data_IF_989192222624
#
_entry.id   IF_989192222624
#
_cell.length_a   1.000
_cell.length_b   1.000
_cell.length_c   1.000
_cell.angle_alpha   90.00
_cell.angle_beta   90.00
_cell.angle_gamma   90.00
#
_symmetry.space_group_name_H-M   'P 1'
#
loop_
_entity.id
_entity.type
_entity.pdbx_description
1 polymer ?
#
# COMPACT_ATOMS: atom_id res chain seq x y z
N UNK A 1 36.28 35.25 -23.18
CA UNK A 1 35.14 35.63 -24.31
C UNK A 1 34.30 34.93 -24.32
N UNK A 2 34.02 33.88 -24.23
CA UNK A 2 32.90 32.72 -24.06
C UNK A 2 31.90 33.01 -23.49
N UNK A 3 33.20 32.58 -22.28
CA UNK A 3 32.29 32.12 -20.65
C UNK A 3 31.89 33.81 -20.17
N UNK A 4 32.43 34.95 -21.01
CA UNK A 4 31.70 36.24 -20.37
C UNK A 4 30.24 36.37 -20.91
N UNK A 5 30.43 35.69 -22.27
CA UNK A 5 29.01 35.89 -22.82
C UNK A 5 27.95 35.24 -22.47
N UNK A 6 28.31 34.04 -22.18
CA UNK A 6 27.39 33.16 -21.57
C UNK A 6 27.01 33.54 -19.96
N UNK A 7 27.63 34.10 -19.38
CA UNK A 7 27.02 35.16 -18.32
C UNK A 7 26.04 36.28 -18.64
N UNK A 8 26.25 36.92 -19.49
CA UNK A 8 25.79 38.31 -19.92
C UNK A 8 24.55 38.09 -20.70
N UNK A 9 24.38 36.61 -21.34
CA UNK A 9 22.79 35.72 -21.80
C UNK A 9 22.05 35.13 -20.50
N UNK A 10 22.66 35.17 -19.51
CA UNK A 10 22.12 34.52 -18.51
C UNK A 10 21.67 33.19 -18.40
N UNK A 11 22.63 32.32 -19.37
CA UNK A 11 22.75 30.83 -18.90
C UNK A 11 23.47 29.97 -17.79
N UNK A 12 24.53 30.64 -17.70
CA UNK A 12 25.16 30.28 -16.55
C UNK A 12 24.59 30.54 -14.72
N UNK A 13 23.91 32.09 -14.84
CA UNK A 13 23.38 32.30 -13.07
C UNK A 13 21.78 31.81 -13.51
N UNK A 14 21.40 31.17 -12.65
CA UNK A 14 20.03 31.07 -12.36
C UNK A 14 19.63 32.51 -11.51
N UNK A 15 18.63 33.51 -12.05
CA UNK A 15 18.46 34.32 -11.48
C UNK A 15 18.18 34.47 -9.71
N UNK A 16 18.68 34.87 -8.97
CA UNK A 16 19.01 35.08 -8.04
C UNK A 16 17.22 34.90 -7.06
N UNK A 17 16.44 35.30 -7.36
CA UNK A 17 15.07 35.09 -7.51
C UNK A 17 14.88 33.21 -7.58
N UNK A 18 15.16 33.42 -9.05
CA UNK A 18 14.50 31.62 -9.17
C UNK A 18 14.96 30.71 -8.67
N UNK A 19 16.62 30.91 -8.19
CA UNK A 19 17.70 29.76 -7.30
C UNK A 19 16.84 30.04 -5.97
N UNK A 20 16.06 31.18 -5.22
CA UNK A 20 15.81 30.96 -4.10
C UNK A 20 14.13 30.21 -4.15
N UNK A 21 13.37 30.60 -5.23
CA UNK A 21 12.09 30.09 -5.50
C UNK A 21 11.99 28.42 -5.27
N UNK A 22 13.24 27.79 -6.33
CA UNK A 22 13.44 26.29 -6.35
C UNK A 22 13.97 25.85 -4.85
N UNK A 23 14.83 26.45 -4.53
CA UNK A 23 15.12 25.73 -2.72
C UNK A 23 14.15 25.90 -2.15
N UNK A 24 13.32 26.78 -2.05
CA UNK A 24 12.14 26.88 -1.30
C UNK A 24 11.00 25.38 -1.73
N UNK A 25 10.75 25.05 -3.12
CA UNK A 25 10.21 24.40 -3.64
C UNK A 25 10.75 22.88 -2.92
N UNK A 26 11.77 22.60 -3.02
CA UNK A 26 13.02 21.59 -3.02
C UNK A 26 12.87 20.95 -1.26
N UNK A 27 12.72 22.52 -0.42
CA UNK A 27 12.49 22.09 1.32
C UNK A 27 11.27 21.89 1.45
N UNK A 28 10.15 22.66 0.89
CA UNK A 28 8.91 22.17 1.15
C UNK A 28 8.52 20.73 0.69
N UNK A 29 9.17 20.08 -0.31
CA UNK A 29 9.12 18.81 -1.26
C UNK A 29 9.93 18.38 -0.26
N UNK A 30 10.93 18.19 0.29
CA UNK A 30 11.47 17.04 0.96
C UNK A 30 10.53 17.18 2.36
N UNK A 31 10.12 17.95 3.05
CA UNK A 31 9.27 18.15 4.30
C UNK A 31 8.23 17.26 3.72
N UNK A 32 7.53 17.37 2.55
CA UNK A 32 5.89 16.76 2.44
C UNK A 32 6.39 15.11 2.32
N UNK A 33 7.73 14.98 1.45
CA UNK A 33 8.14 13.66 1.18
C UNK A 33 8.16 12.79 2.62
N UNK A 34 8.70 14.08 3.27
CA UNK A 34 9.55 13.09 5.30
C UNK A 34 7.83 13.11 5.83
N UNK A 35 6.93 13.77 5.85
CA UNK A 35 5.51 13.84 6.58
C UNK A 35 4.66 12.35 5.93
N UNK A 36 4.90 12.41 4.40
CA UNK A 36 4.08 11.20 3.66
C UNK A 36 4.89 10.07 3.69
N UNK A 37 6.05 9.82 3.63
CA UNK A 37 6.86 8.86 4.32
C UNK A 37 6.60 8.39 5.75
N UNK A 38 6.62 8.99 6.54
CA UNK A 38 6.20 8.94 7.96
C UNK A 38 4.77 7.86 8.12
N UNK A 39 3.74 8.70 7.40
CA UNK A 39 2.20 8.32 7.70
C UNK A 39 2.56 6.93 6.70
N UNK A 40 3.09 7.13 5.61
CA UNK A 40 3.62 5.94 4.88
C UNK A 40 3.71 4.50 5.33
N UNK A 41 4.99 5.32 6.08
CA UNK A 41 5.56 4.04 6.89
C UNK A 41 4.95 3.01 8.32
N UNK A 42 4.22 4.46 8.69
CA UNK A 42 3.39 3.38 10.77
C UNK A 42 2.21 2.90 9.49
N UNK A 43 1.45 2.65 8.47
CA UNK A 43 0.94 2.06 7.93
C UNK A 43 0.88 1.00 7.46
N UNK A 44 2.31 0.58 6.65
CA UNK A 44 3.03 -0.46 6.24
C UNK A 44 3.04 -1.05 7.49
N UNK A 45 4.11 -0.86 8.50
CA UNK A 45 4.04 -1.57 9.99
C UNK A 45 2.45 -2.43 10.29
N UNK A 46 1.55 -1.32 10.08
CA UNK A 46 -0.13 -2.05 10.68
C UNK A 46 -0.68 -2.69 9.34
N UNK A 47 0.28 -3.48 8.36
CA UNK A 47 -0.59 -4.28 7.49
C UNK A 47 -1.60 -3.82 6.70
N UNK A 48 -1.40 -2.17 6.63
CA UNK A 48 -2.93 -1.80 5.63
C UNK A 48 -2.54 -1.66 4.41
N UNK A 49 -1.09 -1.53 3.71
CA UNK A 49 -0.85 -1.09 2.27
C UNK A 49 0.54 -1.88 2.18
N UNK A 50 0.91 -1.88 1.04
CA UNK A 50 2.05 -2.41 0.37
C UNK A 50 3.42 -1.40 0.10
N UNK A 51 4.40 -2.07 0.80
CA UNK A 51 5.69 -0.97 0.41
C UNK A 51 5.81 -0.42 -0.69
N UNK A 52 4.93 -0.74 -1.73
CA UNK A 52 5.04 0.19 -3.46
C UNK A 52 4.12 1.32 -2.99
N UNK A 53 3.01 1.09 -2.48
CA UNK A 53 1.63 2.39 -1.81
C UNK A 53 2.73 3.25 -1.26
N UNK A 54 3.52 3.09 -0.18
CA UNK A 54 4.00 3.97 0.65
C UNK A 54 5.55 4.93 -0.45
N UNK A 55 5.96 4.74 -1.26
CA UNK A 55 7.03 4.65 -2.16
C UNK A 55 5.99 6.06 -3.33
N UNK A 56 4.48 5.40 -4.02
CA UNK A 56 3.91 6.61 -4.76
C UNK A 56 3.35 7.17 -3.21
N UNK A 57 3.46 7.49 -2.59
CA UNK A 57 2.22 7.95 -1.51
C UNK A 57 3.49 9.10 -1.08
N UNK A 58 4.72 8.97 -1.30
CA UNK A 58 6.05 9.94 -0.78
C UNK A 58 6.45 10.33 -2.28
N UNK A 59 5.81 9.68 -2.92
CA UNK A 59 6.21 10.75 -4.19
C UNK A 59 5.33 11.65 -3.96
N UNK A 60 4.09 11.66 -4.05
CA UNK A 60 2.93 12.50 -3.83
C UNK A 60 3.18 13.78 -2.79
N UNK A 61 3.78 13.51 -1.59
CA UNK A 61 3.93 14.18 -0.66
C UNK A 61 4.68 15.18 -0.86
N UNK A 62 6.03 14.51 -2.13
CA UNK A 62 7.41 15.57 -2.29
C UNK A 62 6.42 16.09 -3.48
N UNK A 63 5.38 15.83 -4.49
CA UNK A 63 5.33 16.55 -5.37
C UNK A 63 4.44 17.80 -4.97
N UNK A 64 2.77 17.68 -3.90
CA UNK A 64 1.83 18.36 -3.75
C UNK A 64 2.59 18.55 -2.27
N UNK A 65 3.19 19.78 -1.87
CA UNK A 65 3.60 19.43 -0.29
C UNK A 65 2.21 20.50 0.37
N UNK A 66 1.99 21.65 -0.91
CA UNK A 66 0.92 22.35 0.26
C UNK A 66 0.04 22.94 -0.85
N UNK A 67 -0.20 21.93 -1.66
CA UNK A 67 -1.43 22.38 -2.70
C UNK A 67 -2.57 22.55 -1.65
N UNK A 68 -3.28 23.58 -2.05
CA UNK A 68 -4.67 24.27 -1.28
C UNK A 68 -5.75 23.84 -2.28
N UNK A 69 -6.24 23.05 -1.41
CA UNK A 69 -7.69 22.52 -2.09
C UNK A 69 -9.06 23.74 -3.08
N UNK A 70 -9.39 23.13 -3.87
CA UNK A 70 -10.43 24.28 -4.28
C UNK A 70 -11.81 23.80 -3.54
N UNK A 71 -12.06 25.11 -3.52
CA UNK A 71 -14.29 24.55 -2.94
C UNK A 71 -14.07 24.63 -1.36
N UNK A 72 -12.60 24.15 -0.88
CA UNK A 72 -12.40 23.98 0.73
C UNK A 72 -11.78 24.81 1.14
N UNK A 73 -12.10 26.01 2.21
CA UNK A 73 -10.81 26.85 2.73
C UNK A 73 -10.19 26.37 3.66
N UNK A 74 -9.37 26.99 4.39
CA UNK A 74 -8.65 26.43 5.65
C UNK A 74 -8.65 24.84 6.15
N UNK A 75 -8.42 24.08 5.56
CA UNK A 75 -8.03 22.89 5.83
C UNK A 75 -6.87 22.57 7.11
N UNK A 76 -6.76 21.95 7.92
CA UNK A 76 -6.05 21.95 8.94
C UNK A 76 -4.96 21.33 9.21
N UNK A 77 -4.79 20.68 8.02
CA UNK A 77 -3.59 19.40 7.40
C UNK A 77 -3.01 19.69 6.17
N UNK A 78 -2.03 19.20 6.13
CA UNK A 78 -0.90 19.74 4.83
C UNK A 78 -1.80 18.42 3.84
N UNK A 79 -1.93 18.65 2.56
CA UNK A 79 -2.46 18.03 1.37
C UNK A 79 -2.30 16.57 1.08
N UNK A 80 -1.21 16.15 1.37
CA UNK A 80 -1.28 14.71 1.21
C UNK A 80 -1.66 13.99 2.50
N UNK A 81 -2.80 14.35 3.38
CA UNK A 81 -3.32 13.95 4.30
C UNK A 81 -4.85 14.32 3.47
N UNK A 82 -4.79 15.31 3.05
CA UNK A 82 -6.12 15.41 2.14
C UNK A 82 -6.21 13.91 0.81
N UNK A 83 -5.25 14.01 0.06
CA UNK A 83 -4.98 12.56 -0.71
C UNK A 83 -5.32 11.40 -0.10
N UNK A 84 -4.88 11.15 0.98
CA UNK A 84 -5.21 10.02 1.93
C UNK A 84 -7.02 9.70 2.36
N UNK A 85 -7.23 11.18 2.80
CA UNK A 85 -8.83 10.63 3.52
C UNK A 85 -9.48 10.37 2.00
N UNK A 86 -9.60 11.06 1.18
CA UNK A 86 -9.97 11.24 -0.36
C UNK A 86 -10.34 9.70 -0.94
N UNK A 87 -8.83 9.21 -0.85
CA UNK A 87 -8.20 7.71 -1.64
C UNK A 87 -9.31 7.28 -0.61
N UNK A 88 -9.54 6.90 1.11
CA UNK A 88 -9.84 6.20 1.88
C UNK A 88 -11.45 6.58 1.76
N UNK A 89 -11.95 7.33 1.28
CA UNK A 89 -13.39 7.82 1.37
C UNK A 89 -13.94 7.18 -0.47
N UNK A 90 -13.64 7.55 -1.14
CA UNK A 90 -13.45 6.46 -2.42
C UNK A 90 -13.19 5.55 -2.93
N UNK A 91 -12.61 4.51 -1.89
CA UNK A 91 -12.39 3.14 -2.34
C UNK A 91 -13.18 2.92 -1.21
N UNK A 92 -13.82 3.17 -0.14
CA UNK A 92 -14.89 2.77 0.73
C UNK A 92 -15.80 2.21 0.32
N UNK A 93 -16.90 2.55 -0.34
CA UNK A 93 -18.01 1.92 -1.40
C UNK A 93 -17.95 1.39 -1.94
N UNK A 94 -16.61 1.22 -2.93
CA UNK A 94 -16.27 -0.06 -3.52
C UNK A 94 -16.04 -1.36 -2.76
N UNK A 95 -15.12 -1.11 -1.63
CA UNK A 95 -14.59 -2.20 -0.81
C UNK A 95 -16.14 -2.93 0.07
N UNK A 96 -17.34 -1.92 0.26
CA UNK A 96 -18.23 -2.43 1.06
C UNK A 96 -19.18 -3.16 -0.29
N UNK A 97 -19.42 -2.80 -1.19
CA UNK A 97 -20.21 -3.21 -2.77
C UNK A 97 -19.11 -4.98 -2.83
N UNK A 98 -18.05 -4.97 -2.82
CA UNK A 98 -17.13 -5.91 -3.26
C UNK A 98 -17.43 -7.02 -1.86
N UNK A 99 -17.16 -6.71 -0.35
CA UNK A 99 -17.37 -7.41 0.80
C UNK A 99 -18.73 -8.15 0.38
N UNK A 100 -19.80 -7.08 0.56
CA UNK A 100 -21.38 -7.80 0.00
C UNK A 100 -21.11 -8.87 -0.90
N UNK A 101 -20.79 -9.00 -2.16
CA UNK A 101 -20.89 -9.57 -3.01
C UNK A 101 -19.98 -11.03 -2.83
N UNK A 102 -18.56 -10.90 -2.57
CA UNK A 102 -17.95 -12.40 -2.00
C UNK A 102 -18.53 -12.90 -0.59
N UNK A 103 -19.04 -12.29 0.12
CA UNK A 103 -19.99 -13.17 1.46
C UNK A 103 -21.07 -13.34 1.01
N UNK A 104 -21.91 -12.85 -0.40
CA UNK A 104 -23.28 -13.23 -0.64
C UNK A 104 -22.68 -14.92 -1.99
N UNK A 105 -21.42 -15.03 -2.34
CA UNK A 105 -20.71 -15.83 -3.04
C UNK A 105 -19.88 -17.01 -2.30
N UNK A 106 -19.87 -16.97 -1.25
CA UNK A 106 -19.03 -17.85 0.12
C UNK A 106 -17.81 -17.90 -0.14
N UNK A 107 -16.97 -16.28 -0.63
CA UNK A 107 -15.86 -16.15 -0.61
C UNK A 107 -15.11 -15.14 0.07
N UNK A 108 -14.09 -15.45 0.38
CA UNK A 108 -13.05 -14.91 1.54
C UNK A 108 -12.38 -13.62 0.65
N UNK A 109 -12.30 -12.37 0.86
CA UNK A 109 -11.89 -11.10 0.77
C UNK A 109 -10.66 -11.44 0.19
N UNK A 110 -10.29 -11.55 1.54
CA UNK A 110 -8.52 -11.43 1.62
C UNK A 110 -7.63 -12.37 1.25
N UNK A 111 -7.78 -13.37 1.15
CA UNK A 111 -7.73 -15.03 0.13
C UNK A 111 -8.51 -15.64 -1.00
N UNK A 112 -7.32 -16.17 -1.45
CA UNK A 112 -7.28 -16.51 -2.65
C UNK A 112 -7.08 -18.10 -2.68
N UNK A 113 -7.50 -18.69 -3.10
CA UNK A 113 -7.51 -20.45 -3.42
C UNK A 113 -6.44 -20.39 -4.51
N UNK A 114 -5.14 -20.93 -4.15
CA UNK A 114 -4.41 -21.19 -5.58
C UNK A 114 -3.90 -22.44 -5.78
N UNK A 115 -3.50 -23.31 -6.55
CA UNK A 115 -2.94 -24.88 -6.74
C UNK A 115 -1.64 -24.42 -6.67
N UNK A 116 -1.34 -25.69 -5.33
CA UNK A 116 0.59 -25.75 -4.88
C UNK A 116 1.49 -25.78 -6.21
N UNK A 117 0.55 -26.64 -7.72
CA UNK A 117 1.43 -26.64 -8.61
C UNK A 117 1.89 -25.54 -9.26
N UNK A 118 1.03 -24.48 -8.97
CA UNK A 118 0.92 -23.22 -10.09
C UNK A 118 1.62 -22.28 -8.95
N UNK A 119 2.39 -22.64 -7.71
CA UNK A 119 2.79 -21.79 -6.45
C UNK A 119 4.54 -20.77 -7.53
N UNK A 120 4.66 -19.44 -7.14
CA UNK A 120 5.83 -18.88 -7.34
C UNK A 120 6.31 -18.49 -6.18
N UNK A 121 7.66 -18.78 -5.92
CA UNK A 121 8.41 -17.75 -5.30
C UNK A 121 7.91 -16.25 -4.75
N UNK A 122 8.06 -15.78 -3.95
CA UNK A 122 7.36 -14.30 -3.09
C UNK A 122 5.87 -14.51 -2.89
N UNK A 123 5.25 -15.61 -3.53
CA UNK A 123 3.67 -15.74 -2.79
C UNK A 123 3.50 -15.99 -1.34
N UNK A 124 2.57 -15.40 -0.65
CA UNK A 124 2.47 -14.97 1.03
C UNK A 124 1.50 -16.09 0.77
N UNK A 125 1.90 -17.25 1.61
CA UNK A 125 0.84 -17.98 2.32
C UNK A 125 0.20 -17.52 3.71
N UNK A 126 -1.68 -17.77 3.46
CA UNK A 126 -2.09 -17.15 4.24
C UNK A 126 -2.86 -18.29 5.42
N UNK A 127 -2.23 -19.42 5.32
CA UNK A 127 -2.29 -20.80 6.38
C UNK A 127 -1.00 -21.38 6.36
N UNK A 128 -0.63 -21.72 7.68
CA UNK A 128 0.33 -22.90 7.67
C UNK A 128 0.55 -24.17 7.35
N UNK A 129 1.33 -24.57 6.74
CA UNK A 129 1.59 -25.89 6.53
C UNK A 129 2.92 -26.71 7.38
N UNK A 130 2.61 -27.86 8.35
CA UNK A 130 3.62 -28.11 8.81
C UNK A 130 3.09 -29.35 9.11
N UNK A 131 4.38 -30.44 9.26
CA UNK A 131 4.77 -31.59 9.43
C UNK A 131 4.99 -32.28 10.96
N UNK A 132 3.73 -32.75 11.62
CA UNK A 132 3.81 -33.70 12.88
C UNK A 132 3.61 -34.55 13.09
N UNK A 133 5.05 -35.58 13.43
CA UNK A 133 4.89 -37.38 13.12
C UNK A 133 4.56 -38.03 11.90
N UNK A 134 5.21 -37.53 11.08
CA UNK A 134 5.25 -37.79 9.62
C UNK A 134 3.61 -37.37 9.11
N UNK A 135 3.12 -36.90 9.19
CA UNK A 135 1.78 -36.34 8.67
C UNK A 135 1.96 -34.72 8.51
N UNK A 136 1.48 -34.83 7.12
CA UNK A 136 1.15 -33.12 6.57
C UNK A 136 0.11 -32.74 6.96
N UNK A 137 0.14 -31.29 8.03
CA UNK A 137 -1.26 -31.07 8.39
C UNK A 137 -1.32 -29.34 8.02
N UNK A 138 -2.65 -28.58 7.69
CA UNK A 138 -2.73 -27.63 7.75
C UNK A 138 -3.40 -26.58 9.29
N UNK A 139 -2.94 -25.15 8.89
CA UNK A 139 -3.47 -24.95 10.61
C UNK A 139 -3.50 -23.37 9.84
N UNK A 140 -5.31 -22.94 9.58
CA UNK A 140 -5.95 -21.28 9.71
C UNK A 140 -6.00 -21.39 10.85
N UNK A 141 -5.11 -20.29 11.61
CA UNK A 141 -5.18 -20.01 12.83
C UNK A 141 -6.67 -18.69 12.91
N UNK A 142 -7.87 -18.71 13.31
CA UNK A 142 -8.96 -17.54 13.75
C UNK A 142 -8.82 -17.67 15.32
N UNK A 143 -8.68 -18.66 15.77
CA UNK A 143 -9.15 -18.81 17.06
C UNK A 143 -8.28 -20.06 17.88
N UNK A 144 -7.08 -20.40 18.18
CA UNK A 144 -6.80 -21.95 18.84
C UNK A 144 -5.89 -21.95 18.96
N UNK A 145 -4.89 -22.27 20.25
CA UNK A 145 -3.68 -22.60 20.80
C UNK A 145 -2.84 -23.78 19.52
N UNK A 146 -1.38 -23.11 19.35
CA UNK A 146 -0.45 -23.12 18.22
C UNK A 146 -0.34 -24.95 18.44
N UNK A 147 -0.66 -25.61 17.78
CA UNK A 147 0.21 -27.61 17.51
C UNK A 147 1.26 -27.19 17.44
N UNK A 148 1.97 -27.77 18.50
CA UNK A 148 3.80 -28.34 18.51
C UNK A 148 4.01 -29.31 16.93
N UNK A 149 5.07 -28.59 16.17
CA UNK A 149 5.39 -28.47 15.20
C UNK A 149 6.41 -29.44 14.99
N UNK A 150 7.35 -30.43 14.15
CA UNK A 150 8.45 -30.84 13.58
C UNK A 150 9.51 -30.04 12.65
N UNK A 151 8.19 -29.24 11.87
CA UNK A 151 8.81 -28.98 10.76
C UNK A 151 7.69 -28.16 9.94
N UNK A 152 8.20 -26.79 9.74
CA UNK A 152 6.75 -25.83 9.11
C UNK A 152 7.91 -25.63 7.84
N UNK A 153 6.91 -26.22 6.51
CA UNK A 153 6.77 -25.31 5.42
C UNK A 153 6.30 -23.96 4.56
N UNK A 154 5.35 -23.39 5.51
CA UNK A 154 4.72 -21.97 5.51
C UNK A 154 4.65 -21.41 6.44
N UNK A 155 5.02 -20.03 6.68
CA UNK A 155 4.88 -18.97 7.61
C UNK A 155 4.12 -17.71 7.21
N UNK A 156 2.52 -17.80 7.62
CA UNK A 156 1.98 -16.50 7.41
C UNK A 156 2.40 -15.23 7.90
N UNK A 157 3.33 -14.88 8.67
CA UNK A 157 3.72 -13.91 8.81
C UNK A 157 5.02 -13.63 8.30
N UNK A 158 5.61 -14.09 7.39
CA UNK A 158 6.62 -13.64 6.71
C UNK A 158 5.96 -12.92 5.75
N UNK A 159 6.24 -11.68 5.37
CA UNK A 159 5.95 -10.79 4.64
C UNK A 159 6.63 -11.02 2.90
N UNK A 160 7.98 -11.86 3.31
CA UNK A 160 8.76 -12.30 2.15
C UNK A 160 8.45 -13.30 1.10
N UNK A 161 7.22 -13.96 1.94
CA UNK A 161 6.56 -14.96 1.24
C UNK A 161 7.07 -16.08 0.98
N UNK A 162 7.13 -16.81 0.54
CA UNK A 162 7.63 -18.42 0.13
C UNK A 162 8.66 -18.48 -0.87
N UNK A 163 9.85 -19.12 -0.28
CA UNK A 163 11.21 -18.85 -1.27
C UNK A 163 10.88 -19.85 -2.00
N UNK A 164 11.85 -20.15 -2.82
CA UNK A 164 12.17 -21.39 -3.76
C UNK A 164 12.21 -22.76 -3.54
N UNK A 165 12.82 -22.91 -2.44
CA UNK A 165 13.23 -24.10 -1.81
C UNK A 165 11.70 -24.51 -1.69
N UNK A 166 10.80 -23.91 -0.76
CA UNK A 166 9.63 -23.70 0.40
C UNK A 166 8.38 -24.08 -0.94
N UNK A 167 8.76 -23.67 -2.16
CA UNK A 167 7.74 -24.32 -3.13
C UNK A 167 7.92 -25.66 -3.79
N UNK A 168 9.38 -25.81 -3.90
CA UNK A 168 9.45 -26.95 -4.34
C UNK A 168 9.15 -27.95 -3.41
N UNK A 169 9.36 -27.81 -2.36
CA UNK A 169 9.15 -29.01 -1.52
C UNK A 169 7.53 -29.08 -1.12
N UNK A 170 6.95 -28.14 -1.44
CA UNK A 170 4.99 -28.01 -1.33
C UNK A 170 5.04 -29.10 -2.48
N UNK A 171 5.48 -28.63 -3.52
CA UNK A 171 5.31 -29.04 -5.21
C UNK A 171 5.28 -30.74 -5.08
N UNK A 172 6.54 -30.92 -3.99
CA UNK A 172 6.98 -32.35 -3.73
C UNK A 172 5.99 -33.19 -2.64
N UNK A 173 5.73 -32.91 -1.85
CA UNK A 173 4.20 -33.06 -0.95
C UNK A 173 3.01 -33.40 -1.40
N UNK A 174 2.52 -32.69 -2.59
CA UNK A 174 1.46 -32.82 -3.34
C UNK A 174 1.54 -34.12 -4.40
N UNK A 175 2.99 -33.77 -5.02
CA UNK A 175 3.12 -34.81 -6.00
C UNK A 175 3.06 -36.02 -5.35
N UNK A 176 3.53 -36.70 -3.69
CA UNK A 176 3.40 -37.76 -3.22
C UNK A 176 2.18 -37.74 -2.30
N UNK A 177 1.07 -37.50 -2.62
CA UNK A 177 -0.39 -37.38 -2.11
C UNK A 177 -0.47 -37.26 -0.76
N UNK A 178 0.97 -36.36 -0.32
CA UNK A 178 0.51 -36.29 1.14
C UNK A 178 0.09 -35.24 1.72
N UNK A 179 -0.33 -33.95 0.38
CA UNK A 179 -0.84 -32.38 0.24
C UNK A 179 -2.13 -32.92 -0.29
N UNK A 180 -2.88 -31.60 -0.11
CA UNK A 180 -3.91 -31.45 -1.62
C UNK A 180 -3.30 -30.41 -2.43
N UNK A 181 -3.74 -30.36 -3.40
CA UNK A 181 -3.23 -29.76 -4.42
C UNK A 181 -3.94 -28.22 -4.57
N UNK A 182 -4.08 -27.24 -3.02
CA UNK A 182 -4.88 -26.06 -2.95
C UNK A 182 -3.51 -25.34 -1.67
N UNK A 183 -3.88 -24.27 -1.79
CA UNK A 183 -3.26 -23.58 -0.71
C UNK A 183 -3.90 -21.90 -0.94
N UNK A 184 -4.23 -21.74 0.56
CA UNK A 184 -5.22 -19.99 0.64
C UNK A 184 -3.70 -19.03 0.32
N UNK A 185 -3.62 -18.29 -0.58
CA UNK A 185 -2.89 -17.33 -0.10
C UNK A 185 -3.32 -15.77 -0.07
N UNK A 186 -2.80 -14.62 0.44
CA UNK A 186 -2.80 -13.51 1.08
C UNK A 186 -3.41 -12.74 0.23
N UNK A 187 -4.50 -11.75 -0.56
CA UNK A 187 -4.38 -10.70 -1.46
C UNK A 187 -4.42 -9.56 -0.91
N UNK A 188 -3.76 -8.62 -1.20
CA UNK A 188 -3.53 -7.52 -0.82
C UNK A 188 -5.04 -7.08 -1.70
N UNK A 189 -5.31 -5.79 -1.18
CA UNK A 189 -6.36 -4.62 -2.15
C UNK A 189 -4.94 -3.62 -2.66
N UNK A 190 -5.06 -3.38 -3.95
CA UNK A 190 -4.23 -2.27 -4.55
C UNK A 190 -4.58 -1.01 -4.57
N UNK A 191 -3.84 -0.36 -3.31
CA UNK A 191 -4.75 1.34 -2.65
C UNK A 191 -4.23 2.01 -3.49
N UNK A 192 -3.12 1.73 -4.75
CA UNK A 192 -2.39 2.91 -5.70
C UNK A 192 -3.29 3.60 -6.28
N UNK A 193 -4.70 2.55 -7.10
CA UNK A 193 -5.50 3.41 -7.64
C UNK A 193 -6.14 4.41 -6.79
N UNK A 194 -6.76 3.96 -5.33
CA UNK A 194 -7.59 4.75 -4.32
C UNK A 194 -6.57 5.92 -4.42
N UNK A 195 -5.49 6.02 -4.37
CA UNK A 195 -4.55 7.05 -4.42
C UNK A 195 -4.96 8.11 -5.49
N UNK A 196 -4.77 7.23 -6.67
CA UNK A 196 -4.99 8.00 -8.06
C UNK A 196 -5.88 9.12 -7.86
N UNK A 197 -7.04 8.29 -7.48
CA UNK A 197 -8.46 8.91 -7.30
C UNK A 197 -8.36 9.93 -6.63
N UNK A 198 -7.99 9.54 -5.24
CA UNK A 198 -7.80 10.86 -4.26
C UNK A 198 -7.14 11.57 -4.45
N UNK A 199 -6.43 11.68 -5.08
CA UNK A 199 -5.46 12.83 -5.70
C UNK A 199 -6.08 13.71 -6.40
N UNK A 200 -6.72 12.95 -7.64
CA UNK A 200 -8.18 13.63 -8.88
C UNK A 200 -9.25 14.51 -8.03
N UNK A 201 -9.43 13.85 -6.72
CA UNK A 201 -10.41 14.35 -6.31
C UNK A 201 -10.45 15.64 -5.13
N UNK A 202 -9.10 15.46 -4.63
CA UNK A 202 -8.13 16.44 -4.25
C UNK A 202 -7.75 17.45 -5.04
N UNK A 203 -7.74 17.26 -6.19
CA UNK A 203 -7.20 18.63 -7.47
C UNK A 203 -8.46 19.18 -7.98
N UNK A 204 -9.86 18.74 -7.94
CA UNK A 204 -11.00 19.36 -8.53
C UNK A 204 -12.30 19.29 -7.70
N UNK A 205 -12.15 18.65 -6.96
CA UNK A 205 -13.42 18.51 -5.72
C UNK A 205 -12.91 18.92 -4.69
N UNK A 206 -11.90 19.24 -4.08
CA UNK A 206 -11.02 19.40 -2.56
C UNK A 206 -10.90 18.41 -1.90
N UNK A 207 -11.16 18.79 -0.59
CA UNK A 207 -10.94 18.17 0.47
C UNK A 207 -12.21 16.95 0.71
N UNK A 208 -12.95 16.19 0.45
CA UNK A 208 -14.44 15.48 1.05
C UNK A 208 -14.11 15.53 2.50
N UNK A 209 -13.19 15.08 3.14
CA UNK A 209 -13.42 14.74 4.24
C UNK A 209 -13.80 16.01 5.70
N UNK A 210 -13.07 17.44 5.58
CA UNK A 210 -13.18 18.51 5.68
C UNK A 210 -14.05 19.04 5.46
N UNK A 211 -14.94 18.67 3.87
CA UNK A 211 -16.46 19.26 3.41
C UNK A 211 -17.40 18.50 4.48
N UNK A 212 -17.27 17.20 4.61
CA UNK A 212 -18.27 16.31 5.51
C UNK A 212 -18.43 16.59 6.75
N UNK A 213 -17.19 17.22 7.40
CA UNK A 213 -16.64 18.30 9.21
C UNK A 213 -18.16 18.87 9.03
N UNK A 214 -17.33 20.37 8.14
CA UNK A 214 -18.08 21.43 7.86
C UNK A 214 -19.64 21.50 8.17
N UNK A 215 -19.97 20.92 7.28
CA UNK A 215 -21.48 20.34 6.90
C UNK A 215 -21.82 19.73 8.07
N UNK A 216 -21.23 18.69 9.06
CA UNK A 216 -21.84 18.18 10.28
C UNK A 216 -21.67 19.28 11.19
N UNK A 217 -21.04 20.26 10.91
CA UNK A 217 -21.24 21.16 12.43
C UNK A 217 -21.83 22.23 11.86
N UNK A 218 -22.14 22.02 10.96
CA UNK A 218 -23.45 23.36 10.32
C UNK A 218 -22.08 24.40 10.07
N UNK A 219 -21.35 24.04 9.38
CA UNK A 219 -20.67 25.91 8.60
C UNK A 219 -20.19 25.55 7.30
#
# INVERSE_FOLDING_TARGET
MILGILSELGLLSLPPELARWGLWITIFGAVGAALAFAIGYVMWLTGGWAGGDVKLFTALGALLPFYTSPHVNDVPYPFPLTILFNSVIAILPILLVYTAYCRLRGRGLLYERAKITELREGMIPAETIYEKDGKVSRWSSKFGLKPRYNRVYTNPRRAAGLTRYQVGALKRLVREGKLKNYIKLKKGIPFAPALGLGVAIGIFYGDLYWRFVLAFFGA
#
